data_IF_611621654399
#
_entry.id   IF_611621654399
#
_cell.length_a   1.000
_cell.length_b   1.000
_cell.length_c   1.000
_cell.angle_alpha   90.00
_cell.angle_beta   90.00
_cell.angle_gamma   90.00
#
_symmetry.space_group_name_H-M   'P 1'
#
loop_
_entity.id
_entity.type
_entity.pdbx_description
1 polymer ?
#
# COMPACT_ATOMS: atom_id res chain seq x y z
N UNK A 1 9.29 -5.43 -0.20
CA UNK A 1 8.31 -5.85 0.82
C UNK A 1 6.98 -5.38 -0.39
N UNK A 2 5.91 -6.25 -1.26
CA UNK A 2 5.01 -5.79 -2.18
C UNK A 2 3.42 -6.16 -1.27
N UNK A 3 2.29 -5.88 -1.84
CA UNK A 3 1.18 -6.34 -2.11
C UNK A 3 0.82 -6.69 -3.14
N UNK A 4 0.21 -7.97 -3.50
CA UNK A 4 -0.95 -8.36 -4.45
C UNK A 4 -2.06 -8.23 -4.31
N UNK A 5 -2.94 -8.03 -4.75
CA UNK A 5 -4.46 -8.10 -4.65
C UNK A 5 -5.01 -7.83 -6.25
N UNK A 6 -6.58 -8.02 -6.04
CA UNK A 6 -7.10 -8.10 -7.45
C UNK A 6 -7.68 -6.56 -6.68
N UNK A 7 -7.82 -5.97 -7.51
CA UNK A 7 -8.82 -4.73 -7.48
C UNK A 7 -9.49 -3.85 -8.65
N UNK A 8 -10.75 -3.27 -8.94
CA UNK A 8 -11.24 -2.48 -10.07
C UNK A 8 -10.54 -1.00 -10.16
N UNK A 9 -10.18 -1.00 -11.40
CA UNK A 9 -9.97 0.18 -12.00
C UNK A 9 -10.71 1.14 -12.78
N UNK A 10 -11.62 2.13 -12.64
CA UNK A 10 -12.57 2.14 -13.88
C UNK A 10 -13.52 1.57 -14.47
N UNK A 11 -14.03 0.74 -13.58
CA UNK A 11 -14.63 -0.74 -14.51
C UNK A 11 -13.91 -1.84 -15.08
N UNK A 12 -12.64 -1.77 -14.77
CA UNK A 12 -11.54 -2.71 -15.64
C UNK A 12 -11.11 -3.81 -14.28
N UNK A 13 -11.22 -5.14 -14.14
CA UNK A 13 -10.88 -5.66 -12.60
C UNK A 13 -9.21 -5.92 -13.35
N UNK A 14 -8.53 -5.62 -12.61
CA UNK A 14 -6.47 -5.73 -12.58
C UNK A 14 -6.62 -6.84 -11.40
N UNK A 15 -6.69 -7.79 -12.03
CA UNK A 15 -6.30 -9.17 -11.42
C UNK A 15 -4.75 -9.13 -11.15
N UNK A 16 -4.15 -9.99 -9.52
CA UNK A 16 -2.86 -9.63 -9.04
C UNK A 16 -2.15 -8.36 -9.42
N UNK A 17 -2.88 -7.39 -9.03
CA UNK A 17 -2.33 -6.01 -9.41
C UNK A 17 -1.24 -5.82 -7.99
N UNK A 18 -0.41 -4.85 -8.65
CA UNK A 18 1.17 -4.94 -7.60
C UNK A 18 0.70 -3.59 -6.75
N UNK A 19 0.69 -4.13 -5.47
CA UNK A 19 0.74 -2.93 -4.48
C UNK A 19 2.26 -2.29 -3.26
N UNK A 20 2.47 -1.17 -4.35
CA UNK A 20 3.42 -1.16 -3.11
C UNK A 20 3.48 0.36 -2.67
N UNK A 21 4.30 1.04 -1.59
CA UNK A 21 4.49 1.63 -0.82
C UNK A 21 5.64 2.04 -1.29
N UNK A 22 5.52 3.58 -1.73
CA UNK A 22 6.64 4.69 -2.42
C UNK A 22 7.26 5.80 -1.73
N UNK A 23 6.61 6.44 -1.36
CA UNK A 23 6.63 7.46 -0.42
C UNK A 23 6.11 7.68 0.63
N UNK A 24 7.01 8.48 1.88
CA UNK A 24 6.64 8.39 3.09
C UNK A 24 7.37 9.79 3.66
N UNK A 25 6.49 10.67 3.84
CA UNK A 25 6.04 11.85 4.72
C UNK A 25 5.77 12.13 5.85
N UNK A 26 6.42 12.68 6.93
CA UNK A 26 5.25 12.94 8.27
C UNK A 26 6.51 13.40 9.66
N UNK A 27 5.88 12.98 10.75
CA UNK A 27 6.55 12.99 11.70
C UNK A 27 6.18 11.79 12.96
N UNK A 28 7.00 11.85 14.07
CA UNK A 28 6.67 10.51 14.89
C UNK A 28 4.97 10.92 15.15
N UNK A 29 4.60 11.91 15.15
CA UNK A 29 2.90 11.95 15.61
C UNK A 29 1.96 11.54 14.60
N UNK A 30 2.57 11.32 12.95
CA UNK A 30 2.11 11.22 11.95
C UNK A 30 2.51 10.67 10.78
N UNK A 31 3.31 9.57 10.42
CA UNK A 31 3.42 9.14 9.33
C UNK A 31 1.96 9.02 8.21
N UNK A 32 2.85 9.73 6.85
CA UNK A 32 1.39 9.43 5.45
C UNK A 32 2.53 9.20 4.89
N UNK A 33 1.73 8.02 3.97
CA UNK A 33 2.47 7.04 3.09
C UNK A 33 1.61 6.61 1.65
N UNK A 34 2.43 6.77 0.38
CA UNK A 34 1.66 6.49 -0.80
C UNK A 34 1.63 5.41 -1.25
N UNK A 35 0.48 4.65 -1.43
CA UNK A 35 0.13 3.31 -1.82
C UNK A 35 -0.04 3.35 -3.51
N UNK A 36 0.89 3.14 -4.43
CA UNK A 36 0.74 3.28 -5.75
C UNK A 36 0.46 2.10 -5.97
N UNK A 37 -1.05 2.02 -6.88
CA UNK A 37 -1.17 0.74 -7.45
C UNK A 37 -1.41 0.32 -8.72
N UNK A 38 -0.12 -0.93 -9.09
CA UNK A 38 -0.25 -0.94 -10.65
C UNK A 38 -0.61 -2.52 -11.03
N UNK A 39 -0.86 -2.06 -12.56
CA UNK A 39 -0.73 -3.89 -12.81
C UNK A 39 -0.20 -4.79 -13.08
N UNK A 40 1.54 -4.39 -12.76
CA UNK A 40 2.51 -4.67 -12.60
C UNK A 40 3.79 -3.91 -12.32
N UNK A 41 4.46 -4.82 -11.32
CA UNK A 41 6.00 -4.39 -11.16
C UNK A 41 6.09 -3.40 -11.50
N UNK A 42 6.65 -3.30 -13.10
CA UNK A 42 7.06 -3.07 -13.89
C UNK A 42 6.73 -1.50 -14.95
N UNK A 43 4.66 -1.55 -15.16
CA UNK A 43 4.57 -1.10 -15.13
C UNK A 43 4.15 0.63 -13.86
N UNK A 44 3.64 1.71 -14.52
CA UNK A 44 3.55 2.80 -13.99
C UNK A 44 2.57 2.41 -13.02
N UNK A 45 2.05 3.68 -11.49
CA UNK A 45 1.00 3.38 -10.87
C UNK A 45 -0.39 3.89 -11.33
N UNK A 46 -1.16 3.14 -11.76
CA UNK A 46 -2.21 3.26 -12.29
C UNK A 46 -3.38 3.93 -10.84
N UNK A 47 -3.13 4.26 -9.78
CA UNK A 47 -3.73 4.80 -8.69
C UNK A 47 -2.92 4.76 -8.14
N UNK A 48 -2.94 6.28 -7.09
CA UNK A 48 -2.39 6.38 -5.77
C UNK A 48 -3.03 6.54 -4.73
N UNK A 49 -2.97 5.62 -3.74
CA UNK A 49 -3.75 6.46 -2.37
C UNK A 49 -2.73 6.65 -1.31
N UNK A 50 -3.30 7.75 -0.59
CA UNK A 50 -2.75 8.11 0.69
C UNK A 50 -3.39 7.34 2.12
N UNK A 51 -2.63 7.36 2.69
CA UNK A 51 -2.54 6.49 3.90
C UNK A 51 -1.94 7.41 4.88
N UNK A 52 -2.03 7.51 6.47
CA UNK A 52 -2.01 7.86 7.61
C UNK A 52 -1.51 7.07 8.49
N UNK A 53 -0.32 6.62 9.31
CA UNK A 53 -0.43 5.60 10.50
C UNK A 53 0.28 6.59 11.34
N UNK A 54 0.18 6.30 12.80
CA UNK A 54 1.18 6.81 14.03
C UNK A 54 2.12 5.82 14.10
N UNK A 55 3.73 6.11 13.70
CA UNK A 55 4.23 5.25 14.01
C UNK A 55 4.64 5.15 15.23
N UNK A 56 5.35 3.78 15.30
CA UNK A 56 6.29 3.56 16.85
C UNK A 56 7.75 3.38 16.40
N UNK A 57 9.02 3.40 17.59
CA UNK A 57 10.14 3.33 17.22
C UNK A 57 10.66 2.21 17.25
N UNK A 58 9.62 1.45 17.41
CA UNK A 58 10.06 -0.37 17.70
C UNK A 58 10.42 -1.31 16.03
N UNK A 59 9.75 -0.79 14.93
CA UNK A 59 9.86 -0.99 13.92
C UNK A 59 10.05 -0.05 12.64
N UNK A 60 10.85 -0.59 11.21
CA UNK A 60 10.85 -0.06 10.36
C UNK A 60 9.36 0.24 9.74
N UNK A 61 9.27 1.88 9.63
CA UNK A 61 8.29 2.67 9.20
C UNK A 61 7.46 2.00 7.95
N UNK A 62 8.36 0.91 6.51
CA UNK A 62 8.05 0.83 5.94
C UNK A 62 6.89 -0.81 6.51
N UNK A 63 7.85 -1.24 7.24
CA UNK A 63 7.00 -2.47 7.70
C UNK A 63 5.61 -2.30 8.43
N UNK A 64 5.73 -1.40 9.18
CA UNK A 64 4.64 -0.84 9.56
C UNK A 64 3.22 -0.68 8.78
N UNK A 65 3.60 0.23 7.82
CA UNK A 65 2.94 0.59 6.60
C UNK A 65 2.28 -0.27 6.18
N UNK A 66 2.52 -1.55 5.82
CA UNK A 66 2.25 -2.88 5.39
C UNK A 66 1.37 -4.03 6.34
N UNK A 67 1.98 -3.61 7.61
CA UNK A 67 0.88 -4.09 8.85
C UNK A 67 -0.67 -3.17 8.75
N UNK A 68 -0.59 -1.29 8.56
CA UNK A 68 -1.75 -0.89 8.79
C UNK A 68 -2.51 -1.27 7.37
N UNK A 69 -1.46 -1.48 6.69
CA UNK A 69 -2.66 -2.00 5.08
C UNK A 69 -3.30 -3.08 5.56
N UNK A 70 -2.69 -3.88 6.01
CA UNK A 70 -3.36 -5.45 6.37
C UNK A 70 -4.67 -5.52 7.05
N UNK A 71 -4.31 -4.46 8.06
CA UNK A 71 -5.38 -4.45 9.11
C UNK A 71 -7.06 -3.21 8.40
N UNK A 72 -6.41 -3.38 7.41
CA UNK A 72 -7.53 -2.27 6.47
C UNK A 72 -8.83 -3.68 6.19
N UNK A 73 -9.75 -3.43 6.21
CA UNK A 73 -10.73 -4.42 4.85
C UNK A 73 -10.59 -4.68 3.92
N UNK A 74 -10.38 -3.30 3.00
CA UNK A 74 -10.06 -3.39 1.63
C UNK A 74 -8.77 -4.20 1.22
N UNK A 75 -7.96 -4.29 2.06
CA UNK A 75 -6.82 -5.00 1.65
C UNK A 75 -6.34 -6.91 2.94
N UNK A 76 -7.74 -6.68 3.35
CA UNK A 76 -7.49 -8.11 4.30
C UNK A 76 -7.27 -9.60 3.15
N UNK A 77 -8.06 -9.10 1.77
CA UNK A 77 -7.58 -10.53 0.84
C UNK A 77 -6.25 -10.30 0.05
N UNK A 78 -5.42 -8.93 0.32
CA UNK A 78 -4.17 -8.92 -0.19
C UNK A 78 -3.27 -9.70 0.59
N UNK A 79 -2.41 -10.73 -0.62
CA UNK A 79 -1.15 -11.28 -0.49
C UNK A 79 0.43 -10.76 -0.32
N UNK A 80 0.84 -11.43 0.39
CA UNK A 80 2.47 -10.98 0.09
C UNK A 80 3.29 -11.34 -1.44
N UNK A 81 3.59 -10.39 -1.77
CA UNK A 81 4.32 -10.29 -3.15
C UNK A 81 6.19 -10.64 -3.26
#
# INVERSE_FOLDING_TARGET
MALKQTFEFNGVEVPNGYLKVTDFAGSKLSIGFSLAYKASAEHDAIKIERFNFVPTMDKNFIQQAYEHLKELPQFENASNC
#
